data_IF_803487397085
#
_entry.id   IF_803487397085
#
_cell.length_a   1.000
_cell.length_b   1.000
_cell.length_c   1.000
_cell.angle_alpha   90.00
_cell.angle_beta   90.00
_cell.angle_gamma   90.00
#
_symmetry.space_group_name_H-M   'P 1'
#
loop_
_entity.id
_entity.type
_entity.pdbx_description
1 polymer ?
#
# COMPACT_ATOMS: atom_id res chain seq x y z
N UNK A 1 16.85 48.22 -52.33
CA UNK A 1 17.53 48.86 -51.13
C UNK A 1 18.00 47.47 -50.46
N UNK A 2 19.19 47.26 -49.47
CA UNK A 2 19.71 46.76 -48.34
C UNK A 2 18.85 46.06 -47.65
N UNK A 3 17.81 45.20 -47.06
CA UNK A 3 17.07 44.95 -45.99
C UNK A 3 18.19 45.59 -44.58
N UNK A 4 16.94 46.42 -43.87
CA UNK A 4 17.39 46.37 -42.68
C UNK A 4 18.22 45.31 -41.64
N UNK A 5 19.21 45.38 -40.83
CA UNK A 5 19.40 44.43 -39.62
C UNK A 5 18.39 43.76 -39.45
N UNK A 6 17.55 44.58 -38.68
CA UNK A 6 16.58 44.42 -38.07
C UNK A 6 15.30 43.57 -39.09
N UNK A 7 15.27 43.25 -40.29
CA UNK A 7 14.52 42.54 -41.23
C UNK A 7 15.32 41.42 -41.88
N UNK A 8 16.55 41.40 -41.57
CA UNK A 8 17.42 40.18 -42.07
C UNK A 8 17.60 39.53 -40.67
N UNK A 9 17.57 39.71 -39.83
CA UNK A 9 17.59 39.05 -38.27
C UNK A 9 16.25 38.49 -38.07
N UNK A 10 15.24 38.88 -38.74
CA UNK A 10 13.72 38.72 -38.17
C UNK A 10 13.23 37.24 -39.17
N UNK A 11 14.44 37.53 -40.68
CA UNK A 11 13.79 36.52 -41.91
C UNK A 11 14.93 35.04 -41.01
N UNK A 12 16.09 35.57 -40.04
CA UNK A 12 16.91 34.43 -39.75
C UNK A 12 16.36 33.68 -39.34
N UNK A 13 15.16 34.51 -37.71
CA UNK A 13 14.53 33.72 -36.97
C UNK A 13 13.63 32.97 -37.35
N UNK A 14 12.77 33.53 -38.21
CA UNK A 14 11.64 32.94 -38.59
C UNK A 14 11.63 31.76 -39.92
N UNK A 15 12.72 32.28 -40.77
CA UNK A 15 12.95 31.06 -41.79
C UNK A 15 13.87 29.96 -41.01
N UNK A 16 14.64 30.20 -40.28
CA UNK A 16 15.34 28.84 -40.00
C UNK A 16 15.74 28.72 -37.98
N UNK A 17 15.39 29.68 -37.26
CA UNK A 17 15.26 29.10 -36.28
C UNK A 17 14.12 28.59 -35.60
N UNK A 18 13.08 29.35 -36.07
CA UNK A 18 11.75 28.79 -35.51
C UNK A 18 11.56 27.43 -35.98
N UNK A 19 11.84 27.29 -37.25
CA UNK A 19 11.80 25.73 -37.99
C UNK A 19 12.41 24.90 -37.46
N UNK A 20 13.61 25.07 -37.05
CA UNK A 20 14.34 24.00 -36.46
C UNK A 20 14.12 23.86 -35.33
N UNK A 21 13.47 24.77 -34.19
CA UNK A 21 13.43 24.90 -32.79
C UNK A 21 11.57 23.40 -32.79
N UNK A 22 10.50 24.02 -33.77
CA UNK A 22 9.89 23.41 -33.65
C UNK A 22 10.11 22.13 -34.20
N UNK A 23 10.57 21.79 -35.26
CA UNK A 23 11.01 19.98 -35.77
C UNK A 23 12.14 19.44 -34.40
N UNK A 24 12.90 20.34 -33.68
CA UNK A 24 13.20 20.06 -32.49
C UNK A 24 12.71 19.78 -31.35
N UNK A 25 11.61 20.32 -31.40
CA UNK A 25 10.70 20.16 -29.95
C UNK A 25 9.93 18.95 -30.57
N UNK A 26 9.22 18.45 -32.03
CA UNK A 26 8.40 17.99 -32.26
C UNK A 26 9.04 16.71 -32.31
N UNK A 27 10.12 16.67 -32.79
CA UNK A 27 11.07 15.07 -32.63
C UNK A 27 11.14 14.50 -31.41
N UNK A 28 11.85 15.85 -30.30
CA UNK A 28 11.77 15.44 -29.11
C UNK A 28 10.39 14.92 -28.17
N UNK A 29 9.50 15.67 -28.70
CA UNK A 29 8.33 15.46 -28.37
C UNK A 29 7.26 13.88 -28.55
N UNK A 30 7.74 13.51 -29.86
CA UNK A 30 7.94 12.54 -30.43
C UNK A 30 8.89 11.30 -30.26
N UNK A 31 9.94 11.52 -30.07
CA UNK A 31 10.65 10.53 -29.54
C UNK A 31 10.40 10.62 -27.68
N UNK A 32 10.12 11.22 -26.65
CA UNK A 32 9.31 11.10 -25.77
C UNK A 32 7.99 10.23 -25.36
N UNK A 33 7.29 9.83 -27.02
CA UNK A 33 6.56 9.19 -27.11
C UNK A 33 6.06 7.54 -27.50
N UNK A 34 7.73 7.24 -27.34
CA UNK A 34 7.58 5.97 -27.26
C UNK A 34 8.63 5.01 -26.32
N UNK A 35 8.07 3.93 -25.83
CA UNK A 35 7.15 3.07 -26.06
C UNK A 35 7.16 2.26 -24.50
N UNK A 36 5.89 2.47 -23.63
CA UNK A 36 5.66 1.49 -23.02
C UNK A 36 6.43 -0.34 -23.28
N UNK A 37 6.96 -0.86 -22.92
CA UNK A 37 7.81 -2.27 -23.35
C UNK A 37 6.56 -3.23 -23.67
N UNK A 38 6.84 -4.67 -24.22
CA UNK A 38 5.81 -5.22 -24.27
C UNK A 38 5.10 -5.85 -22.91
N UNK A 39 4.24 -6.68 -22.42
CA UNK A 39 3.05 -7.11 -21.36
C UNK A 39 4.58 -8.20 -21.05
N UNK A 40 4.68 -8.46 -19.83
CA UNK A 40 5.44 -9.10 -19.22
C UNK A 40 4.84 -10.42 -19.36
N UNK A 41 5.73 -11.67 -19.49
CA UNK A 41 4.50 -12.66 -19.48
C UNK A 41 3.39 -13.09 -18.08
N UNK A 42 2.48 -13.96 -18.13
CA UNK A 42 1.97 -14.48 -16.77
C UNK A 42 2.80 -15.07 -15.92
N UNK A 43 2.51 -14.22 -14.81
CA UNK A 43 3.15 -14.90 -13.04
C UNK A 43 2.30 -15.47 -12.47
N UNK A 44 2.57 -15.76 -10.87
CA UNK A 44 2.05 -16.67 -10.26
C UNK A 44 1.92 -15.45 -8.69
N UNK A 45 0.81 -15.45 -8.12
CA UNK A 45 0.63 -15.08 -6.56
C UNK A 45 1.52 -16.45 -5.52
N UNK A 46 2.21 -15.56 -4.52
CA UNK A 46 3.14 -16.83 -4.20
C UNK A 46 3.25 -16.38 -2.82
N UNK A 47 2.24 -15.82 -2.55
CA UNK A 47 1.64 -15.13 -0.82
C UNK A 47 0.91 -14.07 -1.25
N UNK A 48 0.06 -14.50 0.12
CA UNK A 48 -0.92 -13.45 0.64
C UNK A 48 -0.73 -13.10 2.29
N UNK A 49 -0.19 -11.68 2.09
CA UNK A 49 -0.52 -11.05 3.75
C UNK A 49 -1.76 -9.89 3.96
N UNK A 50 -2.53 -10.55 5.07
CA UNK A 50 -3.77 -9.39 5.71
C UNK A 50 -2.53 -9.16 6.61
N UNK A 51 -3.29 -7.42 7.26
CA UNK A 51 -2.87 -7.02 8.65
C UNK A 51 -3.87 -6.16 8.91
N UNK A 52 -4.41 -7.34 9.80
CA UNK A 52 -5.93 -7.15 10.48
C UNK A 52 -6.15 -5.79 11.13
N UNK A 53 -5.13 -5.20 11.97
CA UNK A 53 -4.46 -4.04 12.49
C UNK A 53 -3.86 -3.02 11.96
N UNK A 54 -4.25 -1.89 11.85
CA UNK A 54 -3.12 -1.12 11.26
C UNK A 54 -1.69 -1.14 11.91
N UNK A 55 -0.62 -0.92 11.07
CA UNK A 55 0.50 -0.93 12.31
C UNK A 55 0.67 -2.07 12.84
N UNK A 56 0.21 -3.02 12.81
CA UNK A 56 0.15 -4.53 13.83
C UNK A 56 0.79 -5.50 12.56
N UNK A 57 1.35 -6.79 13.13
CA UNK A 57 1.95 -8.03 12.73
C UNK A 57 0.90 -8.37 11.33
N UNK A 58 1.10 -9.06 10.62
CA UNK A 58 0.40 -9.49 9.08
C UNK A 58 0.26 -10.94 9.42
N UNK A 59 -0.83 -11.53 9.11
CA UNK A 59 -0.87 -12.88 8.94
C UNK A 59 -0.69 -13.37 7.20
N UNK A 60 0.10 -14.51 7.22
CA UNK A 60 0.00 -14.91 5.44
C UNK A 60 -1.11 -15.59 5.65
N UNK A 61 -1.75 -15.97 4.58
CA UNK A 61 -3.15 -16.96 4.25
C UNK A 61 -3.17 -17.60 3.05
N UNK A 62 -3.41 -18.61 2.94
CA UNK A 62 -3.53 -19.04 1.45
C UNK A 62 -4.64 -18.68 0.53
N UNK A 63 -6.03 -18.38 1.11
CA UNK A 63 -7.07 -17.49 0.10
C UNK A 63 -7.21 -16.21 0.73
N UNK A 64 -8.02 -15.52 0.50
CA UNK A 64 -8.84 -14.00 1.24
C UNK A 64 -9.43 -14.03 -0.07
N UNK A 65 -10.69 -12.70 0.51
CA UNK A 65 -11.52 -12.39 -0.37
C UNK A 65 -11.66 -11.24 -0.39
N UNK A 66 -11.33 -10.53 -1.64
CA UNK A 66 -11.28 -9.93 -2.31
C UNK A 66 -12.35 -8.39 -2.59
N UNK A 67 -12.80 -7.73 -1.49
CA UNK A 67 -13.57 -6.92 -1.41
C UNK A 67 -12.92 -5.56 -2.00
N UNK A 68 -14.28 -4.33 -2.15
CA UNK A 68 -14.04 -2.89 -2.83
C UNK A 68 -13.18 -2.33 -1.92
N UNK A 69 -13.42 -2.72 -0.38
CA UNK A 69 -12.22 -1.64 0.24
C UNK A 69 -10.78 -2.49 0.46
N UNK A 70 -10.45 -3.65 -0.23
CA UNK A 70 -8.91 -4.69 0.12
C UNK A 70 -9.56 -5.87 0.32
N UNK A 71 -8.13 -6.70 0.77
CA UNK A 71 -8.65 -7.85 1.10
C UNK A 71 -9.45 -8.10 2.36
N UNK A 72 -10.11 -9.52 2.25
CA UNK A 72 -11.19 -9.57 3.73
C UNK A 72 -9.88 -8.89 5.05
N UNK A 73 -10.49 -8.74 6.08
CA UNK A 73 -10.13 -8.11 7.50
C UNK A 73 -8.87 -6.83 7.20
N UNK A 74 -8.46 -6.94 6.04
CA UNK A 74 -7.13 -5.96 6.01
C UNK A 74 -7.40 -4.24 6.65
N UNK A 75 -6.50 -4.09 7.80
CA UNK A 75 -6.78 -2.85 8.09
C UNK A 75 -8.08 -2.39 8.32
N UNK A 76 -9.07 -3.74 8.90
CA UNK A 76 -10.42 -2.77 9.49
C UNK A 76 -10.62 -2.71 10.54
N UNK A 77 -9.73 -2.82 11.59
CA UNK A 77 -8.94 -2.06 12.29
C UNK A 77 -8.14 -1.37 12.75
N UNK A 78 -7.72 -0.31 14.04
CA UNK A 78 -6.93 0.80 14.06
C UNK A 78 -6.83 0.74 15.59
N UNK A 79 -5.37 1.33 15.86
CA UNK A 79 -5.50 1.66 17.23
C UNK A 79 -5.43 3.35 17.49
N UNK A 80 -6.40 3.81 18.34
CA UNK A 80 -6.34 5.29 18.58
C UNK A 80 -6.06 5.58 19.99
N UNK A 81 -5.36 6.92 20.19
CA UNK A 81 -5.33 7.37 21.88
C UNK A 81 -6.62 8.06 22.13
N UNK A 82 -6.46 8.37 23.41
CA UNK A 82 -7.65 8.51 23.96
C UNK A 82 -7.43 9.50 25.13
N UNK A 83 -7.74 10.52 24.69
CA UNK A 83 -9.62 10.84 24.60
C UNK A 83 -9.62 11.40 22.87
N UNK A 84 -8.50 11.76 22.65
CA UNK A 84 -8.44 12.39 21.00
C UNK A 84 -8.80 11.74 19.97
N UNK A 85 -8.92 10.18 19.79
CA UNK A 85 -8.83 9.01 18.80
C UNK A 85 -8.22 9.14 17.76
N UNK A 86 -6.65 9.81 17.85
CA UNK A 86 -5.96 9.65 17.03
C UNK A 86 -5.36 8.51 16.42
N UNK A 87 -5.38 8.02 15.40
CA UNK A 87 -4.17 6.72 14.96
C UNK A 87 -2.53 6.75 15.37
N UNK A 88 -2.66 5.58 16.43
CA UNK A 88 -1.51 5.38 16.50
C UNK A 88 -0.65 4.19 15.03
N UNK A 89 0.59 4.73 15.04
CA UNK A 89 1.44 3.76 14.03
C UNK A 89 3.15 3.28 14.13
N UNK A 90 3.35 2.32 13.23
CA UNK A 90 4.77 2.22 13.47
C UNK A 90 5.80 3.15 13.53
N UNK A 91 5.44 3.77 13.09
CA UNK A 91 6.41 5.55 13.12
C UNK A 91 6.45 6.34 14.44
N UNK A 92 5.34 6.13 15.15
CA UNK A 92 5.75 5.97 16.65
C UNK A 92 5.81 5.37 17.35
N UNK A 93 5.32 4.11 17.64
CA UNK A 93 5.63 3.02 18.21
C UNK A 93 6.39 1.76 17.20
N UNK A 94 7.40 0.94 17.30
CA UNK A 94 7.59 0.62 16.46
C UNK A 94 6.77 -0.89 17.17
N UNK A 95 7.18 -1.07 18.41
CA UNK A 95 6.85 -2.57 19.07
C UNK A 95 5.36 -2.59 18.62
N UNK A 96 4.47 -1.43 17.90
CA UNK A 96 3.20 -2.02 17.49
C UNK A 96 3.34 -3.59 16.45
N UNK A 97 4.10 -3.74 15.95
CA UNK A 97 4.65 -5.06 15.20
C UNK A 97 4.79 -6.65 16.01
N UNK A 98 4.59 -5.89 17.05
CA UNK A 98 4.28 -7.31 18.15
C UNK A 98 3.56 -7.58 18.91
N UNK A 99 2.45 -6.45 17.84
CA UNK A 99 1.10 -6.68 18.36
C UNK A 99 0.42 -7.95 17.30
N UNK A 100 0.36 -9.29 17.84
CA UNK A 100 -0.23 -9.99 16.67
C UNK A 100 -1.32 -10.90 16.55
N UNK A 101 -2.51 -10.07 15.57
CA UNK A 101 -3.68 -10.79 15.39
C UNK A 101 -3.55 -12.28 14.93
N UNK A 102 -4.17 -13.12 15.11
CA UNK A 102 -4.31 -13.86 14.76
C UNK A 102 -6.03 -14.26 14.46
N UNK A 103 -6.47 -15.33 13.18
CA UNK A 103 -7.42 -15.13 12.76
C UNK A 103 -7.59 -16.55 12.61
N UNK A 104 -8.73 -17.22 13.10
CA UNK A 104 -9.71 -18.48 13.25
C UNK A 104 -10.57 -18.51 12.25
N UNK A 105 -10.44 -18.64 11.31
CA UNK A 105 -11.96 -19.22 10.52
C UNK A 105 -13.26 -20.16 10.44
N UNK A 106 -12.51 -21.68 11.27
CA UNK A 106 -13.80 -22.00 12.26
C UNK A 106 -14.56 -21.73 13.60
N UNK A 107 -14.25 -20.43 13.70
CA UNK A 107 -14.92 -19.95 14.97
C UNK A 107 -15.30 -18.48 14.85
N UNK A 108 -14.65 -18.16 13.38
CA UNK A 108 -15.13 -16.39 13.22
C UNK A 108 -14.37 -15.83 13.66
N UNK A 109 -12.93 -15.89 14.34
CA UNK A 109 -12.72 -15.09 15.66
C UNK A 109 -11.02 -14.68 15.41
N UNK A 110 -11.04 -13.36 15.24
CA UNK A 110 -9.49 -12.44 15.91
C UNK A 110 -9.56 -12.73 17.25
N UNK A 111 -7.87 -13.23 17.75
CA UNK A 111 -7.41 -13.15 18.62
C UNK A 111 -6.39 -12.11 18.45
N UNK A 112 -6.00 -11.21 19.72
CA UNK A 112 -5.41 -10.40 18.92
C UNK A 112 -4.07 -10.62 21.00
N UNK A 113 -3.14 -10.56 20.51
CA UNK A 113 -2.11 -11.00 21.58
C UNK A 113 -0.87 -9.96 21.84
N UNK A 114 -0.36 -9.41 22.45
CA UNK A 114 0.98 -8.95 22.58
C UNK A 114 2.04 -8.97 23.78
N UNK A 115 3.28 -8.89 23.80
CA UNK A 115 3.88 -9.05 24.95
C UNK A 115 3.66 -8.13 26.29
N UNK A 116 3.42 -8.59 27.45
CA UNK A 116 2.93 -8.19 28.70
C UNK A 116 4.88 -7.00 28.85
N UNK A 117 4.52 -5.86 29.30
CA UNK A 117 5.47 -4.53 29.43
C UNK A 117 6.92 -5.39 30.37
N UNK A 118 6.69 -6.06 31.40
CA UNK A 118 6.87 -6.59 32.82
C UNK A 118 7.13 -7.58 33.19
N UNK A 119 6.69 -8.51 31.98
CA UNK A 119 6.64 -10.08 31.82
C UNK A 119 7.76 -10.97 30.79
N UNK A 120 8.26 -11.79 30.71
CA UNK A 120 8.72 -12.51 29.41
C UNK A 120 7.87 -13.89 29.28
N UNK A 121 6.89 -14.37 30.06
CA UNK A 121 5.95 -15.01 29.73
C UNK A 121 4.31 -14.84 29.86
N UNK A 122 4.28 -13.56 30.14
CA UNK A 122 2.58 -13.72 30.19
C UNK A 122 2.45 -12.18 29.04
N UNK A 123 1.26 -12.69 28.54
CA UNK A 123 0.74 -11.71 26.83
C UNK A 123 -0.37 -10.81 27.47
N UNK A 124 -0.46 -9.60 26.62
CA UNK A 124 -1.63 -9.57 26.89
C UNK A 124 -2.60 -9.84 25.67
N UNK A 125 -3.95 -10.02 26.05
CA UNK A 125 -4.75 -11.01 25.08
C UNK A 125 -6.70 -10.43 24.94
N UNK A 126 -7.08 -10.79 23.96
CA UNK A 126 -8.57 -10.51 23.78
C UNK A 126 -8.88 -11.15 22.70
N UNK A 127 -10.10 -11.26 22.42
CA UNK A 127 -10.72 -11.82 21.20
C UNK A 127 -12.33 -11.31 21.05
N UNK A 128 -12.52 -10.98 19.50
CA UNK A 128 -13.33 -10.63 19.00
C UNK A 128 -13.89 -11.28 17.68
N UNK A 129 -14.99 -11.25 17.61
CA UNK A 129 -15.97 -11.86 16.05
C UNK A 129 -14.60 -10.85 15.08
N UNK A 130 -14.36 -11.84 14.13
CA UNK A 130 -14.06 -11.00 12.89
C UNK A 130 -14.53 -10.75 11.88
N UNK A 131 -15.97 -11.45 11.43
CA UNK A 131 -17.05 -10.58 11.07
C UNK A 131 -18.23 -10.24 11.86
N UNK A 132 -18.21 -9.16 12.74
CA UNK A 132 -18.88 -9.56 13.94
C UNK A 132 -20.41 -8.46 13.12
N UNK A 133 -21.56 -8.84 13.67
CA UNK A 133 -22.79 -8.28 13.07
C UNK A 133 -23.01 -7.53 13.66
N UNK A 134 -24.19 -6.45 13.00
CA UNK A 134 -24.74 -4.87 13.37
C UNK A 134 -24.95 -4.90 14.35
N UNK A 135 -26.11 -6.28 15.19
CA UNK A 135 -26.35 -6.35 16.20
C UNK A 135 -24.88 -6.36 17.35
N UNK A 136 -23.92 -7.33 17.26
CA UNK A 136 -22.95 -7.35 18.26
C UNK A 136 -22.50 -6.00 18.51
N UNK A 137 -22.60 -5.64 17.01
CA UNK A 137 -21.32 -3.85 17.06
C UNK A 137 -22.63 -3.33 18.02
N UNK A 138 -23.52 -2.98 17.55
CA UNK A 138 -24.12 -2.28 18.48
C UNK A 138 -24.48 -2.67 19.92
N UNK A 139 -24.24 -3.75 20.26
CA UNK A 139 -24.05 -3.63 22.20
C UNK A 139 -22.92 -3.99 22.55
N UNK A 140 -22.01 -4.09 21.59
CA UNK A 140 -20.14 -3.91 22.44
C UNK A 140 -19.22 -3.30 21.80
N UNK A 141 -19.97 -1.67 21.19
CA UNK A 141 -19.26 -0.78 20.60
C UNK A 141 -20.25 0.40 20.34
N UNK A 142 -19.54 1.33 20.27
CA UNK A 142 -19.74 2.89 20.57
C UNK A 142 -19.31 3.73 19.39
N UNK A 143 -20.32 4.26 19.03
CA UNK A 143 -20.21 5.16 17.07
C UNK A 143 -19.57 6.41 17.65
N UNK A 144 -18.47 6.83 17.06
CA UNK A 144 -17.27 7.69 17.05
C UNK A 144 -16.67 7.81 15.74
N UNK A 145 -15.24 8.77 15.91
CA UNK A 145 -14.94 9.49 14.49
C UNK A 145 -13.46 9.33 15.15
N UNK A 146 -12.73 8.61 14.23
CA UNK A 146 -11.30 8.61 14.24
C UNK A 146 -10.68 9.54 13.55
N UNK A 147 -9.48 10.22 14.02
CA UNK A 147 -8.67 10.49 12.50
C UNK A 147 -7.62 9.92 12.33
N UNK A 148 -7.15 10.02 10.95
CA UNK A 148 -6.35 9.25 10.20
C UNK A 148 -5.69 10.14 9.16
N UNK A 149 -4.36 11.04 9.45
CA UNK A 149 -3.54 11.68 8.82
C UNK A 149 -4.79 12.87 8.76
N UNK A 150 -4.73 13.83 7.35
CA UNK A 150 -5.36 14.82 7.56
C UNK A 150 -7.06 14.73 7.50
N UNK A 151 -7.52 13.12 7.67
CA UNK A 151 -8.48 12.96 7.44
C UNK A 151 -9.61 12.42 8.76
N UNK A 152 -10.81 12.54 8.96
CA UNK A 152 -12.08 12.34 9.99
C UNK A 152 -12.73 11.21 9.22
N UNK A 153 -13.36 10.25 10.24
CA UNK A 153 -14.32 9.30 9.62
C UNK A 153 -14.95 8.11 10.68
N UNK A 154 -16.26 8.20 10.28
CA UNK A 154 -17.00 7.40 11.23
C UNK A 154 -16.24 5.66 11.90
N UNK A 155 -16.47 5.41 13.05
CA UNK A 155 -15.78 4.27 13.07
C UNK A 155 -17.09 3.66 14.53
N UNK A 156 -16.55 2.35 14.81
CA UNK A 156 -16.93 1.77 16.15
C UNK A 156 -15.67 1.99 16.77
N UNK A 157 -16.09 2.05 17.95
CA UNK A 157 -14.85 2.28 19.28
C UNK A 157 -15.19 0.86 20.06
N UNK A 158 -14.30 0.06 19.83
CA UNK A 158 -14.28 -1.44 21.58
C UNK A 158 -14.63 -0.35 22.87
N UNK A 159 -15.12 -0.98 23.49
CA UNK A 159 -15.25 -0.68 25.42
C UNK A 159 -13.45 -0.57 26.10
N UNK A 160 -13.55 0.36 26.98
CA UNK A 160 -12.37 0.38 27.87
C UNK A 160 -11.82 -0.92 27.82
N UNK A 161 -12.97 -2.21 29.00
CA UNK A 161 -12.65 -2.82 29.57
C UNK A 161 -12.12 -3.78 28.68
N UNK A 162 -12.23 -4.19 27.21
CA UNK A 162 -11.53 -5.09 26.37
C UNK A 162 -10.24 -4.04 25.68
N UNK A 163 -10.14 -3.02 25.93
CA UNK A 163 -8.65 -2.55 25.89
C UNK A 163 -8.01 -2.36 26.73
N UNK A 164 -7.94 -1.90 28.49
CA UNK A 164 -7.59 -1.73 29.07
C UNK A 164 -5.86 -2.60 29.11
N UNK A 165 -6.18 -3.73 28.91
CA UNK A 165 -4.90 -4.72 28.82
C UNK A 165 -3.66 -4.01 28.13
N UNK A 166 -3.95 -3.62 26.83
CA UNK A 166 -3.05 -3.18 26.00
C UNK A 166 -3.12 -1.40 26.37
N UNK A 167 -3.44 -0.80 27.35
CA UNK A 167 -3.13 0.65 27.83
C UNK A 167 -1.34 0.27 28.64
N UNK A 168 -0.77 -0.34 29.10
CA UNK A 168 0.18 -0.67 29.27
C UNK A 168 1.49 -0.64 28.29
N UNK A 169 0.82 -1.79 27.39
CA UNK A 169 1.86 -1.74 25.98
C UNK A 169 2.12 -0.65 25.74
N UNK A 170 0.95 0.33 25.40
CA UNK A 170 1.41 1.43 24.74
C UNK A 170 1.79 3.05 26.14
N UNK A 171 1.79 2.87 26.95
CA UNK A 171 2.00 3.74 28.18
C UNK A 171 1.63 4.66 28.46
N UNK A 172 -0.06 4.57 27.31
CA UNK A 172 -1.04 5.71 27.60
C UNK A 172 -2.27 4.86 27.54
N UNK A 173 -3.53 5.40 27.40
CA UNK A 173 -4.88 4.90 27.50
C UNK A 173 -5.39 5.06 25.96
N UNK A 174 -5.48 3.95 25.65
CA UNK A 174 -5.79 3.36 24.20
C UNK A 174 -7.35 3.06 23.95
N UNK A 175 -7.85 3.02 23.13
CA UNK A 175 -8.89 1.98 22.08
C UNK A 175 -8.63 1.71 20.42
N UNK A 176 -9.16 0.59 20.62
CA UNK A 176 -9.56 -0.05 19.20
C UNK A 176 -10.59 0.31 18.78
N UNK A 177 -10.34 0.96 17.46
CA UNK A 177 -11.91 0.85 16.54
C UNK A 177 -11.58 0.06 15.45
N UNK A 178 -12.70 -0.15 14.74
CA UNK A 178 -13.05 -0.38 13.69
C UNK A 178 -14.11 -0.21 12.38
N UNK A 179 -13.71 -0.43 11.27
CA UNK A 179 -14.51 -0.41 10.18
C UNK A 179 -15.25 -1.61 10.00
N UNK A 180 -16.49 -1.85 10.18
CA UNK A 180 -17.07 -3.53 10.14
C UNK A 180 -16.52 -4.04 8.34
N UNK A 181 -16.28 -4.64 8.25
CA UNK A 181 -16.15 -5.34 6.85
C UNK A 181 -17.22 -5.00 5.50
N UNK A 182 -18.52 -4.26 5.76
CA UNK A 182 -19.29 -3.95 5.62
C UNK A 182 -19.65 -2.42 5.99
N UNK A 183 -19.14 -1.62 5.84
CA UNK A 183 -18.84 0.04 6.47
C UNK A 183 -19.93 0.52 6.31
N UNK A 184 -20.91 1.09 6.28
CA UNK A 184 -21.80 1.85 5.94
C UNK A 184 -21.18 3.59 5.31
N UNK A 185 -19.70 3.67 5.83
CA UNK A 185 -19.20 4.84 5.92
C UNK A 185 -18.09 4.42 5.44
N UNK A 186 -17.47 3.87 4.52
CA UNK A 186 -16.47 3.22 4.05
C UNK A 186 -15.31 4.76 4.11
N UNK A 187 -14.14 4.80 4.34
CA UNK A 187 -13.31 5.66 3.75
C UNK A 187 -13.23 5.95 2.27
N UNK A 188 -13.30 7.58 1.26
CA UNK A 188 -13.43 7.60 0.26
C UNK A 188 -11.60 7.79 -0.02
N UNK A 189 -11.28 7.36 -1.07
CA UNK A 189 -10.16 7.37 -1.20
C UNK A 189 -9.77 8.77 -2.08
N UNK A 190 -8.34 9.09 -1.65
CA UNK A 190 -8.23 10.22 -2.29
C UNK A 190 -6.47 10.04 -3.38
N UNK A 191 -6.49 11.30 -3.71
CA UNK A 191 -4.84 11.30 -4.11
C UNK A 191 -4.81 10.65 -5.82
N UNK A 192 -4.07 9.70 -6.12
CA UNK A 192 -4.26 8.88 -7.53
C UNK A 192 -5.79 8.01 -7.45
N UNK A 193 -6.28 7.63 -6.39
CA UNK A 193 -7.37 7.28 -6.17
C UNK A 193 -8.70 8.01 -5.89
N UNK A 194 -8.20 9.15 -5.93
CA UNK A 194 -9.76 9.87 -6.07
C UNK A 194 -10.41 10.11 -6.86
N UNK A 195 -11.92 10.48 -7.35
CA UNK A 195 -12.82 9.87 -8.31
C UNK A 195 -12.60 10.56 -9.76
N UNK A 196 -12.17 11.81 -10.09
CA UNK A 196 -11.65 12.54 -11.16
C UNK A 196 -10.57 11.94 -11.72
N UNK A 197 -9.42 10.97 -11.14
CA UNK A 197 -8.70 10.71 -11.70
C UNK A 197 -8.83 9.15 -11.98
N UNK A 198 -8.80 8.31 -10.76
CA UNK A 198 -9.71 7.09 -10.95
C UNK A 198 -11.11 6.80 -12.24
N UNK A 199 -11.88 7.90 -12.37
CA UNK A 199 -13.14 7.52 -12.78
C UNK A 199 -13.88 6.86 -12.13
N UNK A 200 -13.93 6.90 -11.22
CA UNK A 200 -14.97 6.28 -10.05
C UNK A 200 -14.98 6.56 -8.78
N UNK A 201 -15.90 5.89 -7.96
CA UNK A 201 -15.50 6.03 -6.51
C UNK A 201 -15.44 4.97 -5.81
N UNK A 202 -14.46 4.91 -4.91
CA UNK A 202 -13.73 3.86 -4.47
C UNK A 202 -13.52 4.21 -2.58
N UNK A 203 -13.00 3.12 -1.97
CA UNK A 203 -13.15 3.64 -0.53
C UNK A 203 -11.79 2.27 -0.35
N UNK A 204 -11.43 3.07 1.19
CA UNK A 204 -10.46 1.57 1.93
C UNK A 204 -11.33 1.71 3.64
N UNK A 205 -10.72 1.41 4.74
CA UNK A 205 -10.55 0.99 5.90
C UNK A 205 -9.64 1.82 6.16
N UNK A 206 -8.68 1.27 7.30
CA UNK A 206 -7.45 2.06 7.81
C UNK A 206 -5.78 1.95 7.47
N UNK A 207 -6.00 1.43 5.82
CA UNK A 207 -4.55 1.23 4.81
C UNK A 207 -3.98 3.22 4.68
N UNK A 208 -3.32 3.13 4.68
CA UNK A 208 -2.84 4.57 4.28
C UNK A 208 -3.43 5.41 3.04
N UNK A 209 -3.23 4.80 1.83
CA UNK A 209 -3.99 5.21 0.67
C UNK A 209 -4.96 4.21 0.03
N UNK A 210 -4.36 3.19 -0.63
CA UNK A 210 -5.25 2.26 -1.31
C UNK A 210 -5.09 1.24 -0.92
N UNK A 211 -6.67 0.31 -1.41
CA UNK A 211 -6.72 -1.12 -0.45
C UNK A 211 -5.79 -2.16 -0.74
N UNK A 212 -4.79 -2.49 -1.76
CA UNK A 212 -4.49 -3.41 -2.34
C UNK A 212 -2.73 -2.38 -2.46
N UNK A 213 -1.51 -3.03 -1.87
CA UNK A 213 -0.06 -2.96 -2.32
C UNK A 213 0.12 -4.42 -2.98
N UNK A 214 0.54 -4.44 -4.06
CA UNK A 214 1.34 -5.56 -5.06
C UNK A 214 2.46 -5.75 -4.91
N UNK A 215 3.47 -6.84 -4.64
CA UNK A 215 4.70 -6.45 -4.63
C UNK A 215 5.32 -7.57 -5.32
N UNK A 216 6.73 -7.03 -6.19
CA UNK A 216 7.25 -8.12 -6.58
C UNK A 216 8.09 -8.68 -6.41
N UNK A 217 8.63 -10.68 -6.21
CA UNK A 217 9.72 -10.83 -5.72
C UNK A 217 10.79 -10.84 -5.88
N UNK A 218 10.83 -10.73 -7.03
CA UNK A 218 11.94 -10.54 -8.48
C UNK A 218 12.84 -9.02 -7.80
N UNK A 219 11.70 -8.18 -7.80
CA UNK A 219 12.43 -7.00 -6.94
C UNK A 219 13.08 -6.82 -5.28
N UNK A 220 12.69 -7.55 -4.40
CA UNK A 220 13.00 -7.55 -3.51
C UNK A 220 14.20 -8.10 -3.15
N UNK A 221 14.22 -9.42 -4.01
CA UNK A 221 15.53 -9.92 -4.35
C UNK A 221 16.91 -9.28 -4.87
N UNK A 222 16.85 -8.62 -5.45
CA UNK A 222 17.30 -7.45 -6.16
C UNK A 222 17.99 -6.46 -5.36
N UNK A 223 16.92 -6.09 -4.45
CA UNK A 223 17.03 -4.84 -3.41
C UNK A 223 17.95 -5.35 -2.53
N UNK A 224 17.78 -6.80 -2.21
CA UNK A 224 18.54 -7.71 -1.13
C UNK A 224 20.11 -7.92 -1.57
N UNK A 225 20.06 -8.22 -3.04
CA UNK A 225 21.69 -8.21 -3.28
C UNK A 225 22.34 -6.95 -3.29
N UNK A 226 21.87 -5.50 -3.78
CA UNK A 226 21.95 -4.63 -3.24
C UNK A 226 22.36 -4.19 -1.98
N UNK A 227 21.80 -4.60 -0.64
CA UNK A 227 21.88 -4.49 0.86
C UNK A 227 23.23 -5.98 0.68
N UNK A 228 23.11 -6.56 0.63
CA UNK A 228 24.58 -7.59 0.53
C UNK A 228 25.45 -7.13 0.00
N UNK A 229 25.85 -6.84 -0.98
CA UNK A 229 26.87 -5.89 -1.30
C UNK A 229 27.18 -4.62 -1.09
N UNK A 230 26.48 -3.70 -0.01
CA UNK A 230 27.08 -2.83 1.09
C UNK A 230 27.08 -3.23 2.42
N UNK A 231 27.14 -4.72 2.66
CA UNK A 231 27.67 -5.29 3.98
C UNK A 231 26.10 -5.03 4.70
N UNK A 232 25.11 -4.97 4.10
CA UNK A 232 23.78 -5.03 5.61
C UNK A 232 22.95 -6.50 5.29
N UNK A 233 22.52 -6.48 6.07
CA UNK A 233 21.69 -7.78 5.86
C UNK A 233 20.57 -7.55 4.73
N UNK A 234 20.06 -9.04 4.61
CA UNK A 234 18.77 -8.65 3.75
C UNK A 234 17.71 -8.46 4.66
N UNK A 235 16.70 -7.88 3.73
CA UNK A 235 14.89 -7.73 4.44
C UNK A 235 14.00 -8.30 3.72
N UNK A 236 13.21 -8.78 4.87
CA UNK A 236 12.13 -9.18 4.46
C UNK A 236 11.00 -8.58 3.68
N UNK A 237 10.08 -9.21 2.80
CA UNK A 237 9.32 -8.36 2.04
C UNK A 237 8.11 -7.87 3.07
N UNK A 238 7.91 -9.07 3.74
CA UNK A 238 6.98 -8.15 4.96
C UNK A 238 6.89 -6.76 5.81
N UNK A 239 8.51 -6.10 5.66
CA UNK A 239 8.92 -4.83 6.19
C UNK A 239 7.83 -3.74 5.28
N UNK A 240 7.78 -4.19 3.98
CA UNK A 240 7.23 -3.42 3.52
C UNK A 240 5.61 -3.23 3.50
N UNK A 241 4.71 -4.68 4.00
CA UNK A 241 3.77 -4.64 4.22
C UNK A 241 2.83 -4.78 3.13
N UNK A 242 3.42 -5.63 1.89
CA UNK A 242 2.07 -5.76 1.16
C UNK A 242 0.70 -6.86 1.03
N UNK A 243 -0.07 -6.62 0.46
CA UNK A 243 -1.25 -7.82 0.32
C UNK A 243 -0.93 -8.97 -0.22
N UNK A 244 -0.47 -8.51 -1.84
CA UNK A 244 -0.60 -9.64 -3.07
C UNK A 244 1.20 -9.54 -3.56
N UNK A 245 1.63 -10.79 -3.14
CA UNK A 245 2.66 -10.82 -3.45
C UNK A 245 3.18 -11.59 -4.85
N UNK A 246 3.55 -11.53 -5.72
CA UNK A 246 3.79 -12.06 -6.84
C UNK A 246 5.45 -12.56 -7.11
N UNK A 247 5.71 -13.67 -8.29
CA UNK A 247 7.12 -13.92 -8.44
C UNK A 247 7.82 -13.34 -9.24
N UNK A 248 7.49 -13.13 -10.36
CA UNK A 248 7.92 -12.37 -11.28
C UNK A 248 9.12 -12.71 -12.15
N UNK A 249 9.19 -12.04 -12.97
CA UNK A 249 10.38 -12.73 -13.71
C UNK A 249 11.67 -12.00 -13.16
N UNK A 250 12.54 -13.08 -13.10
CA UNK A 250 13.67 -13.14 -11.85
C UNK A 250 14.74 -12.53 -12.85
N UNK A 251 14.99 -12.05 -14.20
CA UNK A 251 15.72 -11.12 -15.20
C UNK A 251 15.26 -9.74 -14.98
N UNK A 252 13.55 -9.48 -14.88
CA UNK A 252 13.02 -8.51 -14.89
C UNK A 252 12.87 -7.81 -13.10
N UNK A 253 13.93 -7.08 -12.57
CA UNK A 253 13.22 -6.59 -11.40
C UNK A 253 12.92 -5.10 -11.64
N UNK A 254 11.39 -4.90 -10.82
CA UNK A 254 11.21 -3.75 -10.82
C UNK A 254 10.19 -3.09 -11.83
N UNK A 255 9.56 -4.65 -13.05
CA UNK A 255 8.96 -4.34 -13.87
C UNK A 255 7.61 -3.99 -13.23
N UNK A 256 7.17 -4.05 -12.15
CA UNK A 256 5.76 -3.51 -11.63
C UNK A 256 5.64 -2.03 -12.17
N UNK A 257 6.78 -1.53 -11.55
CA UNK A 257 6.33 0.03 -11.79
C UNK A 257 6.00 0.64 -13.08
N UNK A 258 5.64 -0.21 -14.13
CA UNK A 258 5.10 0.45 -15.36
C UNK A 258 3.68 -0.53 -15.20
N UNK A 259 3.25 -1.64 -14.45
CA UNK A 259 1.87 -1.98 -14.47
C UNK A 259 0.71 -0.91 -14.21
N UNK A 260 -0.15 -1.24 -15.19
CA UNK A 260 -1.41 -0.59 -15.19
C UNK A 260 -2.66 -0.71 -14.57
N UNK A 261 -2.97 -1.81 -15.34
CA UNK A 261 -4.38 -2.73 -15.49
C UNK A 261 -3.54 -4.55 -14.79
N UNK A 262 -3.97 -4.99 -13.59
CA UNK A 262 -3.82 -6.45 -13.94
C UNK A 262 -4.91 -7.20 -13.80
N UNK A 263 -5.15 -8.38 -14.09
CA UNK A 263 -6.23 -9.52 -13.83
C UNK A 263 -5.40 -11.00 -13.28
N UNK A 264 -6.12 -11.23 -12.40
CA UNK A 264 -5.92 -13.05 -11.45
C UNK A 264 -6.98 -13.84 -12.04
N UNK A 265 -6.63 -14.60 -12.67
CA UNK A 265 -7.59 -15.85 -12.85
C UNK A 265 -7.88 -16.80 -12.11
N UNK A 266 -9.56 -16.89 -11.46
CA UNK A 266 -9.62 -17.93 -11.05
C UNK A 266 -9.14 -19.43 -10.95
N UNK A 267 -9.31 -20.32 -10.70
CA UNK A 267 -8.91 -21.67 -10.61
C UNK A 267 -10.30 -22.47 -11.18
N UNK A 268 -11.46 -22.01 -10.42
CA UNK A 268 -12.54 -22.14 -11.03
C UNK A 268 -13.25 -21.23 -12.14
N UNK A 269 -14.74 -21.71 -12.29
CA UNK A 269 -15.05 -20.70 -13.79
C UNK A 269 -15.82 -19.46 -13.68
N UNK A 270 -15.64 -19.19 -12.31
CA UNK A 270 -15.28 -17.59 -12.14
C UNK A 270 -14.80 -16.72 -13.02
N UNK A 271 -15.59 -15.56 -12.82
CA UNK A 271 -14.67 -14.11 -13.51
C UNK A 271 -13.54 -13.94 -13.10
N UNK A 272 -12.64 -13.24 -14.15
CA UNK A 272 -11.66 -12.99 -13.77
C UNK A 272 -11.95 -11.49 -12.68
N UNK A 273 -10.54 -11.52 -11.85
CA UNK A 273 -10.60 -10.51 -10.69
C UNK A 273 -9.42 -9.45 -11.35
N UNK A 274 -10.22 -8.07 -11.36
CA UNK A 274 -9.42 -6.92 -11.97
C UNK A 274 -8.88 -5.75 -10.79
N UNK A 275 -7.95 -5.28 -11.35
CA UNK A 275 -7.35 -4.48 -10.58
C UNK A 275 -6.35 -3.41 -11.12
N UNK A 276 -6.91 -1.76 -10.77
CA UNK A 276 -6.05 -0.81 -11.17
C UNK A 276 -5.52 -0.23 -10.35
N UNK A 277 -4.31 -0.20 -11.14
CA UNK A 277 -2.64 0.00 -10.78
C UNK A 277 -2.97 1.47 -10.43
N UNK A 278 -2.57 2.32 -9.49
CA UNK A 278 -2.93 3.43 -9.04
C UNK A 278 -1.90 4.52 -9.52
N UNK A 279 -0.62 4.04 -8.53
CA UNK A 279 0.86 4.70 -8.34
C UNK A 279 1.53 3.66 -8.21
N UNK A 280 2.82 4.25 -8.02
CA UNK A 280 4.04 3.97 -6.65
C UNK A 280 3.82 3.74 -6.01
N UNK A 281 4.24 3.20 -4.77
CA UNK A 281 4.23 2.81 -3.42
C UNK A 281 5.46 4.14 -2.87
N UNK A 282 5.07 5.30 -2.78
CA UNK A 282 6.39 5.67 -2.29
C UNK A 282 6.45 5.31 -0.45
N UNK A 283 7.73 5.02 -0.37
CA UNK A 283 7.88 4.42 0.88
C UNK A 283 7.81 5.49 2.10
N UNK A 284 7.91 5.00 3.36
CA UNK A 284 7.98 5.84 4.74
C UNK A 284 9.83 5.06 5.07
N UNK A 285 9.96 5.16 6.82
CA UNK A 285 10.77 4.41 7.48
C UNK A 285 9.85 3.26 7.77
N UNK A 286 9.35 2.96 8.18
CA UNK A 286 8.37 1.76 8.42
C UNK A 286 9.29 0.63 7.81
N UNK A 287 9.75 0.14 6.29
CA UNK A 287 10.75 -1.35 6.34
C UNK A 287 11.77 -1.53 7.00
N UNK A 288 12.28 -0.24 7.67
CA UNK A 288 13.64 -0.42 8.70
C UNK A 288 13.13 -1.44 9.95
N UNK A 289 12.00 -1.20 10.50
CA UNK A 289 11.71 -1.94 11.71
C UNK A 289 11.53 -3.43 11.30
N UNK A 290 12.07 -4.31 11.97
CA UNK A 290 11.98 -5.41 12.06
C UNK A 290 10.41 -6.29 12.65
N UNK A 291 9.62 -7.25 11.79
CA UNK A 291 8.27 -6.82 11.86
C UNK A 291 8.22 -8.10 13.16
N UNK A 292 9.46 -9.04 13.46
CA UNK A 292 9.49 -10.11 14.37
C UNK A 292 10.00 -9.45 15.75
N UNK A 293 10.83 -8.55 15.79
CA UNK A 293 11.29 -8.13 16.96
C UNK A 293 11.03 -6.23 17.31
N UNK A 294 10.44 -5.84 16.34
CA UNK A 294 10.43 -4.73 16.37
C UNK A 294 11.42 -3.51 16.41
N UNK A 295 12.50 -4.11 16.23
CA UNK A 295 13.93 -2.89 16.57
C UNK A 295 14.61 -2.11 15.36
N UNK A 296 14.33 -0.94 15.37
CA UNK A 296 14.35 -0.48 14.06
C UNK A 296 16.05 -0.09 13.50
N UNK A 297 16.43 -0.91 12.09
CA UNK A 297 17.58 0.02 11.90
C UNK A 297 17.50 1.15 11.29
N UNK A 298 18.75 1.79 11.99
CA UNK A 298 18.37 3.56 11.24
C UNK A 298 18.51 4.06 10.14
N UNK A 299 18.85 2.98 9.18
CA UNK A 299 19.60 3.79 7.47
C UNK A 299 18.51 2.52 6.43
N UNK A 300 18.90 1.25 6.95
CA UNK A 300 18.32 0.14 5.98
C UNK A 300 16.74 -0.53 6.10
N UNK A 301 15.95 -0.63 5.06
CA UNK A 301 16.53 -0.65 3.94
C UNK A 301 16.63 0.81 3.17
N UNK A 302 15.79 1.90 3.61
CA UNK A 302 15.83 3.62 3.21
C UNK A 302 16.65 3.73 2.62
N UNK A 303 17.61 3.75 3.10
CA UNK A 303 18.74 4.87 2.54
C UNK A 303 19.42 4.31 1.31
N UNK A 304 19.53 2.65 0.86
CA UNK A 304 19.85 2.17 -0.23
C UNK A 304 18.78 2.50 -0.87
N UNK A 305 17.07 2.02 -0.95
CA UNK A 305 16.49 2.25 -2.07
C UNK A 305 16.17 3.92 -2.20
N UNK A 306 16.78 4.97 -1.15
CA UNK A 306 17.26 6.59 -2.05
C UNK A 306 18.06 6.65 -3.00
N UNK A 307 18.90 5.75 -3.00
CA UNK A 307 19.53 6.09 -4.01
C UNK A 307 19.75 5.97 -5.34
N UNK A 308 18.56 5.18 -5.36
CA UNK A 308 18.27 4.27 -6.77
C UNK A 308 16.78 4.45 -7.07
N UNK A 309 16.26 4.30 -6.21
CA UNK A 309 14.59 4.26 -6.15
C UNK A 309 13.38 5.17 -6.05
N UNK A 310 14.09 6.79 -6.13
CA UNK A 310 13.28 8.19 -6.16
C UNK A 310 12.90 7.84 -7.47
N UNK A 311 11.90 7.57 -8.33
CA UNK A 311 11.44 7.23 -9.51
C UNK A 311 10.59 7.55 -10.08
N UNK A 312 9.79 8.10 -9.25
CA UNK A 312 8.16 9.16 -9.40
C UNK A 312 8.21 10.07 -9.60
N UNK A 313 8.01 11.36 -10.27
CA UNK A 313 8.13 12.64 -10.79
C UNK A 313 7.12 13.20 -9.59
N UNK A 314 6.03 12.44 -9.16
CA UNK A 314 5.47 13.24 -8.40
C UNK A 314 5.82 13.25 -6.71
N UNK A 315 7.02 12.98 -6.46
CA UNK A 315 7.32 12.36 -5.11
C UNK A 315 8.32 12.16 -4.80
N UNK A 316 9.76 13.22 -5.74
CA UNK A 316 10.92 12.80 -5.54
C UNK A 316 11.94 12.80 -4.79
N UNK A 317 11.43 12.99 -3.46
CA UNK A 317 12.12 12.99 -1.86
C UNK A 317 12.21 11.69 -1.19
N UNK A 318 10.78 10.72 -1.77
CA UNK A 318 10.81 9.45 -1.20
C UNK A 318 11.13 8.51 -2.14
N UNK A 319 11.86 7.54 -1.62
CA UNK A 319 11.80 6.26 -2.55
C UNK A 319 10.74 5.08 -2.79
N UNK A 320 10.56 4.45 -3.83
CA UNK A 320 9.40 3.38 -4.41
C UNK A 320 10.00 2.29 -4.38
N UNK A 321 8.65 1.11 -3.67
CA UNK A 321 8.84 -0.16 -3.54
C UNK A 321 7.26 -0.79 -3.46
N UNK A 322 6.85 -1.62 -4.95
CA UNK A 322 6.06 -1.94 -4.62
C UNK A 322 4.60 -0.96 -5.01
N UNK A 323 3.40 -1.63 -5.78
CA UNK A 323 2.25 -0.60 -6.31
C UNK A 323 0.86 -0.66 -5.70
N UNK A 324 0.23 0.60 -5.64
CA UNK A 324 -0.63 0.71 -5.05
C UNK A 324 -2.11 -0.18 -5.80
N UNK A 325 -2.85 -0.84 -5.67
CA UNK A 325 -3.85 -1.00 -6.31
C UNK A 325 -5.30 -0.80 -5.72
N UNK A 326 -6.05 -0.72 -6.70
CA UNK A 326 -7.84 -0.31 -6.46
C UNK A 326 -8.47 -1.65 -7.15
N UNK A 327 -9.46 -2.29 -6.49
CA UNK A 327 -10.12 -3.21 -7.54
C UNK A 327 -10.98 -2.37 -8.05
N UNK A 328 -11.21 -3.71 -9.17
CA UNK A 328 -12.92 -3.25 -9.86
C UNK A 328 -13.45 -4.44 -9.87
N UNK A 329 -13.04 -5.31 -9.74
CA UNK A 329 -13.89 -6.63 -9.52
C UNK A 329 -13.68 -7.35 -8.32
N UNK A 330 -15.16 -7.98 -7.77
CA UNK A 330 -14.35 -8.36 -5.72
C UNK A 330 -13.97 -10.21 -6.62
N UNK A 331 -13.64 -10.83 -5.92
CA UNK A 331 -13.75 -12.43 -6.19
C UNK A 331 -12.96 -13.24 -4.79
N UNK A 332 -12.68 -14.31 -4.88
CA UNK A 332 -11.67 -15.21 -3.63
C UNK A 332 -10.33 -14.60 -4.63
N UNK A 333 -9.41 -14.64 -4.30
CA UNK A 333 -8.10 -14.37 -4.48
C UNK A 333 -6.96 -15.87 -3.84
N UNK A 334 -6.14 -16.58 -4.26
CA UNK A 334 -5.14 -17.59 -3.79
C UNK A 334 -4.17 -17.33 -4.12
N UNK A 335 -3.34 -18.39 -3.47
CA UNK A 335 -1.55 -18.08 -3.49
C UNK A 335 -1.83 -19.19 -4.81
N UNK A 336 -1.29 -19.28 -5.39
CA UNK A 336 -1.13 -20.19 -7.09
C UNK A 336 -1.73 -19.57 -8.25
N UNK A 337 -2.71 -18.31 -8.21
CA UNK A 337 -3.57 -18.61 -9.47
C UNK A 337 -2.83 -17.25 -9.89
N UNK A 338 -3.20 -17.43 -10.98
CA UNK A 338 -2.44 -16.99 -12.32
C UNK A 338 -2.45 -15.42 -12.47
N UNK A 339 -1.33 -14.76 -12.65
CA UNK A 339 -1.21 -13.43 -12.30
C UNK A 339 -1.16 -12.19 -13.19
N UNK A 340 -1.70 -11.92 -14.34
CA UNK A 340 -1.57 -11.06 -15.67
C UNK A 340 -1.65 -9.48 -15.72
N UNK A 341 -0.46 -8.88 -16.32
CA UNK A 341 -0.69 -7.71 -16.62
C UNK A 341 -1.26 -7.35 -17.95
N UNK A 342 -2.45 -6.83 -18.12
CA UNK A 342 -2.83 -6.23 -19.36
C UNK A 342 -2.85 -5.25 -20.09
N UNK A 343 -2.32 -4.21 -18.97
CA UNK A 343 -2.12 -2.95 -19.30
C UNK A 343 -1.08 -2.42 -18.55
N UNK A 344 -0.14 -1.72 -19.59
CA UNK A 344 1.08 -1.01 -18.86
C UNK A 344 1.23 0.47 -19.32
N UNK A 345 1.87 1.26 -18.39
CA UNK A 345 2.10 2.78 -18.50
C UNK A 345 3.77 3.29 -18.59
N UNK A 346 3.88 4.19 -18.78
CA UNK A 346 5.27 5.18 -17.95
C UNK A 346 4.59 6.08 -17.53
N UNK A 347 3.23 6.17 -17.50
CA UNK A 347 2.71 8.05 -16.90
C UNK A 347 2.79 7.59 -15.72
N UNK A 348 2.74 6.88 -14.97
CA UNK A 348 2.79 6.82 -13.27
C UNK A 348 3.33 8.15 -12.68
N UNK A 349 2.63 8.73 -11.85
CA UNK A 349 3.05 9.93 -11.13
C UNK A 349 2.42 10.23 -9.76
N UNK A 350 2.50 10.28 -8.91
CA UNK A 350 2.13 10.43 -7.83
C UNK A 350 1.52 11.63 -7.43
N UNK A 351 0.52 11.66 -7.05
CA UNK A 351 -0.10 13.14 -6.59
C UNK A 351 -0.20 13.16 -5.24
N UNK A 352 -0.52 14.23 -4.64
CA UNK A 352 -0.28 14.45 -2.82
C UNK A 352 -1.55 15.04 -2.97
N UNK A 353 -2.08 14.90 -1.34
CA UNK A 353 -3.42 15.06 -1.07
C UNK A 353 -4.24 13.66 -0.18
N UNK A 354 -3.62 13.38 0.56
CA UNK A 354 -3.59 12.27 2.05
C UNK A 354 -3.82 12.99 2.94
#
# INVERSE_FOLDING_TARGET
MAPSRTTQAAVILSAFVLPILTYLYFTRSQQSKKKVGPLPPPTEIISLLIHPIKSCHGISVQSAKLLPTGLDLDRQWMWVTYPEYEFLTIRENSKMTLIRPAYDESTDTLTVTAPAPNSINEKLEFSIPAHPSKEWLDENTEVHSAKIWSTTTGTRVYSPELTAPFNAFFDREVRLVCKPPVSDDPRPLRSNGAPAVLGREASTCFPDLMPILVANKSSIDELNTRLKAAAEHSVDVRRFRPNIIVKGESNSPWDEDRWKTIKITPTSSEQPIVLDITQRCARCHVPNVDPDTAEENKKQPWDILMKYRRIDEGITYKPCYGMLAVPRTVGEVRVGMKFEVTEVTDEHRYITGF
#
